data_IF_402382292678
#
_entry.id   IF_402382292678
#
_cell.length_a   1.000
_cell.length_b   1.000
_cell.length_c   1.000
_cell.angle_alpha   90.00
_cell.angle_beta   90.00
_cell.angle_gamma   90.00
#
_symmetry.space_group_name_H-M   'P 1'
#
loop_
_entity.id
_entity.type
_entity.pdbx_description
1 polymer ?
#
# COMPACT_ATOMS: atom_id res chain seq x y z
N UNK A 1 31.92 -34.07 4.32
CA UNK A 1 32.77 -33.36 5.38
C UNK A 1 33.08 -32.48 4.72
N UNK A 2 32.83 -30.88 4.55
CA UNK A 2 33.48 -29.94 3.72
C UNK A 2 32.32 -28.79 4.20
N UNK A 3 32.36 -28.63 5.92
CA UNK A 3 32.13 -27.34 6.55
C UNK A 3 32.63 -25.79 5.91
N UNK A 4 31.61 -25.52 4.92
CA UNK A 4 31.95 -23.99 4.43
C UNK A 4 31.04 -23.11 5.17
N UNK A 5 31.25 -22.43 6.61
CA UNK A 5 30.46 -21.11 7.07
C UNK A 5 30.86 -19.71 6.83
N UNK A 6 29.68 -19.41 5.79
CA UNK A 6 29.68 -18.20 5.31
C UNK A 6 29.57 -16.76 6.31
N UNK A 7 30.94 -15.89 6.28
CA UNK A 7 30.36 -14.86 7.22
C UNK A 7 28.82 -14.38 6.96
N UNK A 8 28.23 -13.94 8.07
CA UNK A 8 26.81 -12.86 7.62
C UNK A 8 27.68 -11.24 7.06
N UNK A 9 27.06 -10.73 6.57
CA UNK A 9 27.54 -9.00 6.10
C UNK A 9 26.88 -8.36 6.87
N UNK A 10 27.86 -7.50 7.49
CA UNK A 10 27.40 -6.67 8.60
C UNK A 10 27.40 -5.31 7.83
N UNK A 11 26.14 -4.34 7.45
CA UNK A 11 25.65 -3.65 6.54
C UNK A 11 25.98 -2.34 7.04
N UNK A 12 25.95 -2.29 8.58
CA UNK A 12 25.41 -0.96 9.59
C UNK A 12 26.99 -0.52 9.85
N UNK A 13 28.69 -0.98 9.65
CA UNK A 13 29.91 0.07 9.76
C UNK A 13 30.36 0.28 8.83
N UNK A 14 29.98 2.02 9.17
CA UNK A 14 31.06 2.87 8.36
C UNK A 14 30.23 4.56 8.23
N UNK A 15 30.48 4.52 9.66
CA UNK A 15 29.93 6.21 9.99
C UNK A 15 31.03 7.18 11.00
N UNK A 16 32.23 7.06 10.98
CA UNK A 16 33.04 7.88 11.35
C UNK A 16 33.19 9.18 11.38
N UNK A 17 32.35 10.05 12.34
CA UNK A 17 32.53 11.28 12.91
C UNK A 17 33.82 11.75 13.18
N UNK A 18 34.48 12.38 12.72
CA UNK A 18 35.59 12.92 12.82
C UNK A 18 35.90 13.49 13.93
N UNK A 19 36.20 13.45 15.43
CA UNK A 19 35.77 14.31 16.68
C UNK A 19 37.21 14.63 16.80
N UNK A 20 37.44 16.01 16.10
CA UNK A 20 38.73 16.66 16.29
C UNK A 20 38.29 18.12 16.44
N UNK A 21 38.37 18.86 17.86
CA UNK A 21 38.07 20.12 18.08
C UNK A 21 36.60 20.41 18.36
N UNK A 22 35.87 19.83 19.49
CA UNK A 22 34.93 20.76 20.05
C UNK A 22 34.96 20.48 21.95
N UNK A 23 35.36 21.12 22.24
CA UNK A 23 35.81 21.05 24.02
C UNK A 23 34.64 22.10 24.42
N UNK A 24 33.96 22.00 25.21
CA UNK A 24 33.05 23.04 26.33
C UNK A 24 31.92 23.13 25.01
N UNK A 25 30.77 22.55 24.75
CA UNK A 25 29.36 22.97 24.24
C UNK A 25 29.01 22.51 25.30
N UNK A 26 27.85 23.04 26.53
CA UNK A 26 26.92 23.39 26.91
C UNK A 26 26.00 22.68 25.73
N UNK A 27 25.87 21.86 26.73
CA UNK A 27 23.95 21.14 25.63
C UNK A 27 22.84 22.06 26.36
N UNK A 28 22.70 23.14 25.62
CA UNK A 28 21.53 23.70 26.27
C UNK A 28 20.08 22.76 26.02
N UNK A 29 19.52 22.82 26.63
CA UNK A 29 18.39 22.47 26.23
C UNK A 29 17.44 23.45 25.43
N UNK A 30 17.15 23.35 23.98
CA UNK A 30 16.57 24.07 23.36
C UNK A 30 15.43 24.23 24.45
N UNK A 31 15.13 25.62 24.79
CA UNK A 31 14.19 26.67 25.06
C UNK A 31 12.75 25.89 24.27
N UNK A 32 11.46 25.26 25.09
CA UNK A 32 10.21 25.35 23.84
C UNK A 32 9.68 26.43 23.36
N UNK A 33 9.82 27.04 22.23
CA UNK A 33 9.11 27.90 21.42
C UNK A 33 7.61 28.35 22.34
N UNK A 34 7.36 29.54 22.87
CA UNK A 34 6.49 29.66 23.35
C UNK A 34 4.70 29.37 22.77
N UNK A 35 4.05 28.27 22.80
CA UNK A 35 3.16 28.33 22.67
C UNK A 35 1.94 28.45 21.59
N UNK A 36 2.42 28.93 20.12
CA UNK A 36 1.61 29.75 19.01
C UNK A 36 2.23 28.77 17.63
N UNK A 37 1.32 27.85 18.04
CA UNK A 37 1.80 27.02 16.58
C UNK A 37 1.72 25.23 16.73
N UNK A 38 1.24 24.87 17.82
CA UNK A 38 1.10 23.77 17.99
C UNK A 38 -0.35 22.87 16.91
N UNK A 39 -0.32 21.87 16.03
CA UNK A 39 -1.25 21.80 15.41
C UNK A 39 -1.84 21.23 16.21
N UNK A 40 -3.71 21.19 15.86
CA UNK A 40 -4.17 20.20 16.20
C UNK A 40 -3.96 18.62 16.86
N UNK A 41 -3.29 18.03 15.67
CA UNK A 41 -2.63 16.83 15.95
C UNK A 41 -1.56 16.46 16.81
N UNK A 42 -0.78 17.82 17.46
CA UNK A 42 0.08 17.54 17.79
C UNK A 42 -0.26 17.45 19.21
N UNK A 43 -1.56 18.47 19.71
CA UNK A 43 -1.81 18.51 20.90
C UNK A 43 -2.96 17.41 21.08
N UNK A 44 -3.63 16.62 20.38
CA UNK A 44 -4.22 15.34 20.54
C UNK A 44 -3.02 14.17 20.75
N UNK A 45 -1.89 14.24 20.24
CA UNK A 45 -1.05 13.31 19.86
C UNK A 45 -0.20 13.26 22.02
N UNK A 46 0.13 15.12 22.43
CA UNK A 46 0.39 14.89 23.57
C UNK A 46 -0.42 14.88 24.61
N UNK A 47 -1.92 14.51 24.69
CA UNK A 47 -3.14 14.47 25.56
C UNK A 47 -2.82 12.82 25.42
N UNK A 48 -2.56 12.42 24.64
CA UNK A 48 -2.70 10.44 24.36
C UNK A 48 -1.38 10.10 25.22
N UNK A 49 -0.17 10.77 24.67
CA UNK A 49 1.03 10.33 25.30
C UNK A 49 0.88 10.90 26.98
N UNK A 50 0.50 11.64 27.92
CA UNK A 50 0.29 12.34 28.77
C UNK A 50 -0.38 11.11 29.74
N UNK A 51 -1.35 10.88 29.47
CA UNK A 51 -2.11 9.58 30.14
C UNK A 51 -1.96 8.11 30.15
N UNK A 52 -0.68 7.96 29.05
CA UNK A 52 -0.16 6.50 28.41
C UNK A 52 0.68 6.37 30.32
N UNK A 53 0.21 4.97 30.97
CA UNK A 53 0.93 4.70 32.07
C UNK A 53 1.88 3.64 31.19
N UNK A 54 3.10 4.10 31.14
CA UNK A 54 4.20 3.20 30.91
C UNK A 54 4.05 1.70 31.85
N UNK A 55 4.39 0.56 31.76
CA UNK A 55 4.93 -0.74 32.32
C UNK A 55 5.59 -1.05 32.35
N UNK A 56 6.50 -1.26 33.55
CA UNK A 56 7.60 -2.34 33.38
C UNK A 56 7.64 -3.98 33.12
N UNK A 57 7.43 -3.85 31.51
CA UNK A 57 7.35 -5.09 31.01
C UNK A 57 8.23 -4.82 29.91
N UNK A 58 9.20 -5.85 29.29
CA UNK A 58 10.02 -6.03 28.00
C UNK A 58 9.21 -5.71 26.93
N UNK A 59 9.38 -4.72 26.36
CA UNK A 59 8.72 -4.23 24.39
C UNK A 59 8.77 -5.64 23.57
N UNK A 60 7.64 -6.14 23.19
CA UNK A 60 7.39 -7.65 22.34
C UNK A 60 6.86 -7.20 21.15
N UNK A 61 7.44 -7.34 19.90
CA UNK A 61 7.06 -7.41 18.78
C UNK A 61 5.81 -8.16 18.25
N UNK A 62 4.98 -7.65 17.75
CA UNK A 62 3.90 -7.91 17.77
C UNK A 62 3.23 -7.70 16.09
N UNK A 63 2.83 -8.44 15.54
CA UNK A 63 2.52 -8.77 14.44
C UNK A 63 0.73 -8.29 14.23
N UNK A 64 0.97 -6.75 13.63
CA UNK A 64 -0.73 -6.42 13.52
C UNK A 64 -2.10 -7.42 13.05
N UNK A 65 -1.13 -7.76 11.99
CA UNK A 65 -2.28 -8.72 10.57
C UNK A 65 -2.38 -10.05 11.28
N UNK A 66 -2.12 -10.62 12.30
CA UNK A 66 -2.80 -11.63 13.50
C UNK A 66 -3.37 -11.54 14.70
N UNK A 67 -4.14 -12.25 14.93
CA UNK A 67 -4.96 -12.19 16.03
C UNK A 67 -4.28 -12.65 17.25
N UNK A 68 -3.49 -13.15 16.94
CA UNK A 68 -2.47 -14.27 17.54
C UNK A 68 -1.40 -13.22 18.14
N UNK A 69 -1.04 -12.09 17.48
CA UNK A 69 -0.03 -11.14 17.30
C UNK A 69 1.44 -11.60 16.75
N UNK A 70 1.42 -13.01 16.24
CA UNK A 70 2.88 -13.39 15.49
C UNK A 70 2.99 -13.93 14.21
N UNK A 71 4.54 -13.04 13.98
CA UNK A 71 4.30 -13.50 12.41
C UNK A 71 4.41 -14.96 12.01
N UNK A 72 3.87 -14.92 10.39
CA UNK A 72 3.95 -16.83 10.34
C UNK A 72 4.33 -15.64 8.49
N UNK A 73 4.80 -16.70 7.90
CA UNK A 73 5.05 -16.31 6.36
C UNK A 73 3.57 -16.34 5.58
N UNK A 74 2.96 -17.19 6.19
CA UNK A 74 1.49 -17.20 6.15
C UNK A 74 0.44 -15.92 6.05
N UNK A 75 0.67 -15.34 7.52
CA UNK A 75 -0.20 -14.03 7.57
C UNK A 75 0.12 -13.34 6.68
N UNK A 76 1.69 -13.16 6.07
CA UNK A 76 2.02 -11.71 5.07
C UNK A 76 1.80 -12.28 3.86
N UNK A 77 1.56 -14.01 3.45
CA UNK A 77 0.75 -13.82 2.15
C UNK A 77 -0.04 -13.64 1.70
N UNK A 78 -1.18 -14.21 3.13
CA UNK A 78 -2.43 -13.94 3.40
C UNK A 78 -2.83 -11.94 3.18
N UNK A 79 -2.16 -11.20 3.56
CA UNK A 79 -1.70 -10.01 3.74
C UNK A 79 -2.02 -9.63 2.25
N UNK A 80 -0.78 -9.94 1.91
CA UNK A 80 -0.69 -9.78 0.16
C UNK A 80 -1.70 -10.02 -0.51
N UNK A 81 -2.06 -11.32 -0.52
CA UNK A 81 -3.01 -11.76 -1.56
C UNK A 81 -4.33 -11.85 -0.92
N UNK A 82 -4.89 -10.60 -0.53
CA UNK A 82 -6.25 -10.52 0.56
C UNK A 82 -6.83 -9.82 -0.79
N UNK A 83 -6.21 -9.05 -1.55
CA UNK A 83 -6.41 -8.82 -2.65
C UNK A 83 -7.37 -7.14 -2.63
N UNK A 84 -7.46 -6.75 -1.32
CA UNK A 84 -8.62 -5.93 -1.16
C UNK A 84 -9.76 -5.78 -1.32
N UNK A 85 -10.88 -5.10 -1.36
CA UNK A 85 -12.05 -5.18 -1.74
C UNK A 85 -12.83 -6.26 -2.90
N UNK A 86 -12.77 -7.35 -2.20
CA UNK A 86 -13.48 -8.09 -3.39
C UNK A 86 -15.13 -8.31 -3.73
N UNK A 87 -14.93 -7.58 -5.14
CA UNK A 87 -16.18 -6.98 -5.62
C UNK A 87 -16.89 -8.78 -5.47
N UNK A 88 -17.99 -8.72 -5.13
CA UNK A 88 -18.83 -9.60 -4.99
C UNK A 88 -19.58 -10.35 -6.34
N UNK A 89 -19.58 -9.08 -7.52
CA UNK A 89 -20.17 -9.75 -9.01
C UNK A 89 -18.74 -10.53 -9.48
N UNK A 90 -17.59 -10.76 -9.11
CA UNK A 90 -16.29 -11.29 -9.61
C UNK A 90 -16.49 -12.64 -9.15
N UNK A 91 -17.03 -12.95 -7.97
CA UNK A 91 -16.89 -14.82 -7.66
C UNK A 91 -17.84 -15.68 -8.65
N UNK A 92 -19.14 -14.56 -8.81
CA UNK A 92 -20.25 -14.94 -9.87
C UNK A 92 -19.42 -15.50 -10.98
N UNK A 93 -18.53 -14.92 -11.63
CA UNK A 93 -17.76 -15.09 -12.92
C UNK A 93 -17.11 -16.39 -12.90
N UNK A 94 -16.42 -16.57 -11.60
CA UNK A 94 -15.50 -17.82 -11.94
C UNK A 94 -16.49 -19.37 -11.43
N UNK A 95 -17.97 -19.13 -11.15
CA UNK A 95 -18.86 -20.16 -10.86
C UNK A 95 -19.94 -20.30 -12.50
N UNK A 96 -19.29 -19.81 -13.43
CA UNK A 96 -20.15 -19.58 -14.66
C UNK A 96 -19.49 -21.34 -15.70
N UNK A 97 -20.41 -21.84 -15.95
CA UNK A 97 -19.78 -23.06 -16.71
C UNK A 97 -19.47 -22.49 -18.05
N UNK A 98 -18.60 -21.37 -18.28
CA UNK A 98 -18.38 -21.01 -19.33
C UNK A 98 -16.53 -21.10 -20.28
N UNK A 99 -16.15 -21.21 -21.09
CA UNK A 99 -14.77 -21.37 -21.67
C UNK A 99 -14.16 -20.34 -20.05
N UNK A 100 -12.77 -20.10 -20.16
CA UNK A 100 -12.01 -19.85 -19.21
C UNK A 100 -11.60 -18.45 -19.93
N UNK A 101 -11.70 -18.63 -21.50
CA UNK A 101 -11.22 -16.94 -22.05
C UNK A 101 -12.56 -15.90 -21.64
N UNK A 102 -13.50 -16.49 -21.64
CA UNK A 102 -15.00 -15.36 -21.50
C UNK A 102 -14.72 -14.97 -20.01
N UNK A 103 -14.77 -16.30 -19.28
CA UNK A 103 -14.44 -15.22 -17.76
C UNK A 103 -13.64 -14.58 -17.31
N UNK A 104 -12.56 -14.70 -17.53
CA UNK A 104 -11.34 -13.54 -18.24
C UNK A 104 -11.39 -12.09 -18.55
N UNK A 105 -12.07 -12.66 -19.65
CA UNK A 105 -12.92 -11.34 -20.42
C UNK A 105 -13.60 -10.48 -19.66
N UNK A 106 -14.67 -11.50 -19.29
CA UNK A 106 -15.92 -10.69 -18.31
C UNK A 106 -15.25 -10.24 -17.10
N UNK A 107 -14.50 -10.41 -16.24
CA UNK A 107 -13.44 -9.86 -15.12
C UNK A 107 -13.31 -8.73 -15.43
N UNK A 108 -12.62 -8.55 -16.87
CA UNK A 108 -11.55 -7.68 -17.05
C UNK A 108 -12.91 -6.32 -17.57
N UNK A 109 -13.90 -6.98 -18.06
CA UNK A 109 -15.25 -5.95 -18.48
C UNK A 109 -15.27 -5.52 -17.06
N UNK A 110 -16.09 -6.04 -16.30
CA UNK A 110 -16.51 -5.79 -14.61
C UNK A 110 -15.31 -4.54 -13.94
N UNK A 111 -14.10 -4.50 -14.37
CA UNK A 111 -13.15 -3.77 -13.95
C UNK A 111 -13.03 -2.51 -15.01
N UNK A 112 -13.82 -2.51 -15.74
CA UNK A 112 -13.67 -1.34 -16.81
C UNK A 112 -12.01 -0.93 -17.35
N UNK A 113 -11.89 -2.44 -17.55
CA UNK A 113 -10.13 -1.93 -17.99
C UNK A 113 -9.95 -2.76 -19.73
N UNK A 114 -11.40 -2.95 -20.50
CA UNK A 114 -10.66 -3.30 -21.83
C UNK A 114 -10.27 -2.25 -22.95
N UNK A 115 -9.60 -2.47 -23.84
CA UNK A 115 -9.32 -1.77 -24.57
C UNK A 115 -9.88 -0.51 -25.27
N UNK A 116 -11.17 -0.05 -24.66
CA UNK A 116 -11.97 0.84 -25.20
C UNK A 116 -11.23 2.25 -25.31
N UNK A 117 -12.30 3.15 -26.18
CA UNK A 117 -11.18 4.10 -26.83
C UNK A 117 -11.05 5.18 -25.28
N UNK A 118 -12.03 5.31 -24.71
CA UNK A 118 -11.95 5.71 -23.13
C UNK A 118 -10.42 5.32 -22.30
N UNK A 119 -10.38 3.92 -22.56
CA UNK A 119 -9.00 3.89 -21.69
C UNK A 119 -7.86 3.76 -22.42
N UNK A 120 -8.26 3.72 -24.14
CA UNK A 120 -6.83 3.96 -24.67
C UNK A 120 -6.56 5.61 -24.24
N UNK A 121 -7.38 6.03 -24.69
CA UNK A 121 -7.07 7.60 -24.24
C UNK A 121 -6.33 7.97 -23.00
N UNK A 122 -6.40 7.28 -21.93
CA UNK A 122 -6.12 7.74 -20.54
C UNK A 122 -4.93 7.27 -20.78
N UNK A 123 -4.41 6.29 -21.90
CA UNK A 123 -2.76 5.62 -21.58
C UNK A 123 -2.30 6.37 -22.77
N UNK A 124 -2.91 7.81 -23.39
CA UNK A 124 -2.12 8.50 -24.14
C UNK A 124 -1.98 8.26 -25.65
N UNK A 125 -2.88 7.31 -26.29
CA UNK A 125 -3.64 6.99 -27.55
C UNK A 125 -4.23 8.13 -27.94
N UNK A 126 -4.29 8.77 -29.16
CA UNK A 126 -4.57 10.05 -30.13
C UNK A 126 -5.64 9.70 -31.20
N UNK A 127 -6.15 8.96 -30.91
CA UNK A 127 -7.53 8.40 -31.80
C UNK A 127 -8.96 8.83 -31.97
N UNK A 128 -9.84 8.14 -32.39
CA UNK A 128 -11.05 8.38 -32.96
C UNK A 128 -11.92 7.86 -31.21
N UNK A 129 -12.45 8.73 -30.60
CA UNK A 129 -13.35 8.65 -29.44
C UNK A 129 -14.35 8.22 -29.23
N UNK A 130 -14.80 8.29 -30.67
CA UNK A 130 -16.44 7.65 -30.89
C UNK A 130 -16.92 6.18 -31.23
N UNK A 131 -17.48 5.69 -30.13
CA UNK A 131 -18.08 4.41 -30.80
C UNK A 131 -18.24 3.74 -32.39
N UNK A 132 -17.50 2.88 -32.82
CA UNK A 132 -17.61 2.29 -34.06
C UNK A 132 -19.06 1.49 -34.19
N UNK A 133 -19.58 1.13 -33.29
CA UNK A 133 -21.00 0.45 -33.84
C UNK A 133 -22.21 1.60 -34.02
N UNK A 134 -22.02 2.15 -33.45
CA UNK A 134 -23.52 3.37 -33.12
C UNK A 134 -23.02 4.86 -33.69
N UNK A 135 -21.59 5.44 -34.43
CA UNK A 135 -20.83 6.10 -34.77
C UNK A 135 -21.85 7.40 -34.28
N UNK A 136 -22.15 7.16 -32.98
CA UNK A 136 -22.70 8.91 -32.17
C UNK A 136 -22.46 9.14 -30.90
N UNK A 137 -22.11 8.38 -30.09
CA UNK A 137 -21.44 8.69 -28.73
C UNK A 137 -19.96 7.70 -28.36
N UNK A 138 -19.39 8.73 -27.28
CA UNK A 138 -18.02 7.86 -27.26
C UNK A 138 -18.12 6.78 -26.58
N UNK A 139 -16.83 5.76 -27.01
CA UNK A 139 -16.66 4.19 -26.91
C UNK A 139 -16.25 4.25 -25.38
N UNK A 140 -17.51 3.91 -24.53
CA UNK A 140 -16.94 3.87 -23.18
C UNK A 140 -17.19 2.37 -22.77
N UNK A 141 -16.76 1.31 -21.94
CA UNK A 141 -17.15 -0.01 -21.97
C UNK A 141 -18.99 -0.07 -21.43
N UNK A 142 -19.02 0.87 -21.06
CA UNK A 142 -20.58 0.44 -20.19
C UNK A 142 -21.24 0.56 -21.76
N UNK A 143 -21.06 1.93 -22.39
CA UNK A 143 -21.62 2.29 -23.76
C UNK A 143 -21.79 0.59 -24.46
N UNK A 144 -20.43 0.26 -24.39
CA UNK A 144 -19.96 -0.81 -25.71
C UNK A 144 -20.67 -2.24 -25.79
N UNK A 145 -20.95 -2.42 -24.33
CA UNK A 145 -21.30 -3.71 -23.77
C UNK A 145 -22.80 -3.88 -22.98
N UNK A 146 -23.72 -2.18 -22.96
CA UNK A 146 -25.13 -2.86 -22.49
C UNK A 146 -25.58 -1.26 -23.36
N UNK A 147 -25.54 -0.45 -23.71
CA UNK A 147 -25.84 0.49 -24.38
C UNK A 147 -26.11 1.13 -25.39
N UNK A 148 -25.37 1.07 -26.23
CA UNK A 148 -25.07 0.92 -27.76
C UNK A 148 -25.61 0.51 -28.32
#
# INVERSE_FOLDING_TARGET
>A
MKSSSGEPFTFWETGRLSTSGLTDGVVTRRESPSGQGLTPSYLALRERISTFKLKHRSDRVQWRWSSDGRFTVKSVYSLLNDGGLRDARSSKIWGLRVPLKVKVFTWIVLKKRPLTADNLLKRGWSGNTVCMLCGSEEETVDHLFVQC
#
